data_IF_049372840497
#
_entry.id   IF_049372840497
#
_cell.length_a   1.000
_cell.length_b   1.000
_cell.length_c   1.000
_cell.angle_alpha   90.00
_cell.angle_beta   90.00
_cell.angle_gamma   90.00
#
_symmetry.space_group_name_H-M   'P 1'
#
loop_
_entity.id
_entity.type
_entity.pdbx_description
1 polymer ?
#
# COMPACT_ATOMS: atom_id res chain seq x y z
N UNK A 1 10.13 -29.41 13.79
CA UNK A 1 8.91 -29.49 14.16
C UNK A 1 8.04 -30.75 13.36
N UNK A 2 7.05 -31.77 14.56
CA UNK A 2 6.37 -32.87 13.19
C UNK A 2 5.14 -32.81 12.48
N UNK A 3 5.32 -31.28 12.28
CA UNK A 3 4.10 -31.24 10.82
C UNK A 3 4.72 -31.03 9.82
N UNK A 4 5.94 -30.27 10.23
CA UNK A 4 7.18 -30.42 9.30
C UNK A 4 7.49 -32.03 8.52
N UNK A 5 7.81 -32.75 8.89
CA UNK A 5 8.53 -33.96 9.13
C UNK A 5 7.13 -34.88 8.42
N UNK A 6 5.42 -34.38 9.26
CA UNK A 6 4.62 -35.51 8.18
C UNK A 6 4.19 -35.00 7.28
N UNK A 7 4.21 -33.41 6.81
CA UNK A 7 4.13 -32.56 5.35
C UNK A 7 5.55 -33.43 4.22
N UNK A 8 6.55 -33.43 4.92
CA UNK A 8 7.44 -34.19 4.14
C UNK A 8 7.46 -36.00 3.41
N UNK A 9 7.19 -36.45 4.70
CA UNK A 9 6.90 -37.82 4.62
C UNK A 9 5.42 -38.14 3.79
N UNK A 10 4.33 -37.34 3.57
CA UNK A 10 3.31 -37.27 2.45
C UNK A 10 3.46 -37.01 1.45
N UNK A 11 4.78 -36.39 1.19
CA UNK A 11 4.86 -36.29 -0.21
C UNK A 11 3.79 -34.85 -0.81
N UNK A 12 3.13 -33.68 -0.11
CA UNK A 12 2.41 -33.15 -0.38
C UNK A 12 2.88 -31.52 -0.55
N UNK A 13 3.20 -32.08 -2.19
CA UNK A 13 4.19 -30.89 -3.17
C UNK A 13 5.12 -29.79 -2.20
N UNK A 14 5.81 -30.46 -1.52
CA UNK A 14 6.50 -29.61 -0.74
C UNK A 14 7.97 -29.54 -0.74
N UNK A 15 8.76 -28.68 -1.05
CA UNK A 15 10.05 -28.54 -0.98
C UNK A 15 10.90 -28.17 -0.68
N UNK A 16 11.79 -28.49 -0.03
CA UNK A 16 12.97 -28.09 1.30
C UNK A 16 13.63 -27.00 0.73
N UNK A 17 13.95 -25.68 0.76
CA UNK A 17 14.90 -24.91 0.13
C UNK A 17 15.46 -24.45 1.52
N UNK A 18 16.64 -23.78 1.06
CA UNK A 18 17.63 -23.26 1.67
C UNK A 18 18.69 -24.40 2.52
N UNK A 19 20.25 -23.91 2.53
CA UNK A 19 21.13 -24.64 3.25
C UNK A 19 20.49 -25.04 5.40
N UNK A 20 19.90 -26.50 5.38
CA UNK A 20 20.05 -26.19 6.42
C UNK A 20 18.50 -26.83 6.48
N UNK A 21 17.73 -27.28 5.71
CA UNK A 21 16.42 -27.93 5.37
C UNK A 21 15.29 -27.61 6.35
N UNK A 22 15.15 -25.81 6.98
CA UNK A 22 14.47 -25.87 8.07
C UNK A 22 13.18 -24.86 7.45
N UNK A 23 13.34 -25.05 5.75
CA UNK A 23 12.37 -23.89 4.78
C UNK A 23 11.35 -24.76 3.95
N UNK A 24 10.33 -24.86 3.88
CA UNK A 24 9.22 -25.57 2.89
C UNK A 24 8.70 -24.82 1.98
N UNK A 25 8.70 -24.70 0.71
CA UNK A 25 8.25 -24.30 -0.19
C UNK A 25 7.28 -25.20 -0.87
N UNK A 26 5.79 -24.44 -0.82
CA UNK A 26 4.91 -25.20 -1.75
C UNK A 26 5.41 -25.32 -2.90
N UNK A 27 4.53 -26.41 -4.05
CA UNK A 27 4.29 -26.22 -5.26
C UNK A 27 3.17 -24.72 -5.41
N UNK A 28 3.15 -24.18 -6.46
CA UNK A 28 3.00 -22.72 -6.18
C UNK A 28 1.18 -23.41 -6.66
N UNK A 29 0.71 -24.08 -7.11
CA UNK A 29 -0.49 -24.67 -7.70
C UNK A 29 -1.07 -25.92 -6.70
N UNK A 30 -0.35 -25.93 -5.36
CA UNK A 30 -0.74 -26.48 -4.77
C UNK A 30 -1.22 -25.57 -3.06
N UNK A 31 0.01 -24.22 -3.69
CA UNK A 31 -0.71 -23.19 -2.31
C UNK A 31 -2.08 -22.17 -2.94
N UNK A 32 -2.00 -22.10 -4.28
CA UNK A 32 -3.22 -21.90 -4.88
C UNK A 32 -4.81 -22.37 -3.85
N UNK A 33 -4.55 -23.93 -4.05
CA UNK A 33 -5.59 -24.57 -3.72
C UNK A 33 -5.70 -24.72 -2.34
N UNK A 34 -4.73 -24.82 -1.43
CA UNK A 34 -5.16 -24.50 -0.15
C UNK A 34 -5.62 -22.88 0.69
N UNK A 35 -4.90 -22.06 -0.68
CA UNK A 35 -5.62 -20.74 -0.35
C UNK A 35 -6.96 -20.37 -0.34
N UNK A 36 -7.70 -21.02 -1.86
CA UNK A 36 -9.02 -21.26 -2.19
C UNK A 36 -9.28 -21.91 -1.30
N UNK A 37 -9.32 -23.41 -0.64
CA UNK A 37 -10.07 -24.06 0.29
C UNK A 37 -10.20 -22.88 1.57
N UNK A 38 -9.36 -22.49 2.56
CA UNK A 38 -9.17 -22.03 3.24
C UNK A 38 -9.87 -20.64 3.18
N UNK A 39 -10.24 -19.68 2.56
CA UNK A 39 -11.23 -18.86 2.00
C UNK A 39 -12.44 -19.36 2.01
N UNK A 40 -12.56 -20.62 1.33
CA UNK A 40 -14.28 -20.94 1.30
C UNK A 40 -14.65 -21.65 2.57
N UNK A 41 -13.38 -22.68 3.28
CA UNK A 41 -14.29 -23.01 4.87
C UNK A 41 -13.69 -22.18 5.83
N UNK A 42 -12.79 -20.85 6.18
CA UNK A 42 -12.84 -20.50 6.86
C UNK A 42 -12.80 -18.73 6.77
N UNK A 43 -13.21 -18.24 6.33
CA UNK A 43 -12.77 -16.82 5.48
C UNK A 43 -12.50 -15.89 6.87
N UNK A 44 -12.93 -15.70 7.89
CA UNK A 44 -12.54 -15.03 8.97
C UNK A 44 -10.75 -15.23 9.07
N UNK A 45 -10.64 -16.24 9.03
CA UNK A 45 -9.07 -16.91 9.45
C UNK A 45 -8.45 -16.25 8.59
N UNK A 46 -8.67 -16.76 6.62
CA UNK A 46 -7.81 -16.61 5.70
C UNK A 46 -7.93 -14.59 5.79
N UNK A 47 -8.79 -14.11 6.19
CA UNK A 47 -8.77 -12.71 6.49
C UNK A 47 -7.63 -12.04 7.51
N UNK A 48 -7.37 -12.82 8.55
CA UNK A 48 -6.75 -12.39 9.60
C UNK A 48 -5.26 -12.96 9.54
N UNK A 49 -4.89 -13.63 8.40
CA UNK A 49 -4.08 -14.27 7.77
C UNK A 49 -3.42 -12.99 6.92
N UNK A 50 -4.08 -13.00 6.10
CA UNK A 50 -4.23 -11.49 4.93
C UNK A 50 -3.61 -10.23 5.57
N UNK A 51 -4.33 -9.96 6.35
CA UNK A 51 -3.93 -9.00 7.07
C UNK A 51 -2.73 -8.89 7.61
N UNK A 52 -2.39 -9.84 8.56
CA UNK A 52 -0.74 -9.61 9.21
C UNK A 52 0.31 -9.94 7.89
N UNK A 53 0.23 -10.44 6.78
CA UNK A 53 1.07 -10.81 5.78
C UNK A 53 1.07 -9.54 5.01
N UNK A 54 -0.04 -8.31 4.76
CA UNK A 54 0.10 -7.46 4.18
C UNK A 54 0.86 -6.71 5.31
N UNK A 55 0.69 -6.40 6.94
CA UNK A 55 1.61 -5.95 7.38
C UNK A 55 2.72 -6.21 7.63
N UNK A 56 3.11 -7.37 7.52
CA UNK A 56 4.78 -7.90 7.61
C UNK A 56 4.86 -7.13 5.98
N UNK A 57 4.32 -7.57 5.36
CA UNK A 57 5.58 -6.78 3.59
C UNK A 57 5.11 -5.46 3.43
N UNK A 58 4.26 -4.78 4.65
CA UNK A 58 4.56 -3.19 4.76
C UNK A 58 5.77 -2.75 5.88
N UNK A 59 5.89 -2.83 6.68
CA UNK A 59 7.16 -3.51 7.32
C UNK A 59 8.36 -3.37 7.05
N UNK A 60 8.51 -4.55 5.62
CA UNK A 60 9.54 -4.92 5.36
C UNK A 60 9.40 -3.52 3.87
N UNK A 61 9.12 -2.41 3.51
CA UNK A 61 8.87 -2.18 2.62
C UNK A 61 8.48 -2.83 1.39
N UNK A 62 8.01 -3.80 1.32
CA UNK A 62 7.55 -4.63 0.27
C UNK A 62 6.17 -3.82 -0.61
N UNK A 63 5.95 -2.85 -0.45
CA UNK A 63 4.32 -1.77 -0.47
C UNK A 63 3.53 -2.64 -1.43
N UNK A 64 3.63 -2.79 -2.97
CA UNK A 64 3.01 -3.58 -3.66
C UNK A 64 2.60 -4.83 -3.68
N UNK A 65 2.95 -5.83 -2.42
CA UNK A 65 2.26 -6.87 -2.10
C UNK A 65 1.76 -6.52 -0.64
N UNK A 66 1.93 -5.52 0.15
CA UNK A 66 1.04 -5.19 1.07
C UNK A 66 -0.52 -4.57 0.20
N UNK A 67 -0.07 -3.52 -0.67
CA UNK A 67 -1.11 -3.35 -1.36
C UNK A 67 -2.09 -3.91 -1.86
N UNK A 68 -1.72 -5.00 -2.40
CA UNK A 68 -2.70 -6.00 -3.15
C UNK A 68 -3.58 -6.55 -2.84
N UNK A 69 -2.65 -7.20 -0.87
CA UNK A 69 -3.57 -7.86 -0.04
C UNK A 69 -4.72 -6.74 0.44
N UNK A 70 -4.29 -6.07 0.42
CA UNK A 70 -5.72 -4.61 0.93
C UNK A 70 -6.26 -3.88 0.30
N UNK A 71 -5.79 -4.40 -1.25
CA UNK A 71 -6.90 -3.88 -2.22
C UNK A 71 -8.26 -5.36 -2.12
N UNK A 72 -7.64 -6.79 -2.15
CA UNK A 72 -8.02 -7.56 -2.55
C UNK A 72 -8.91 -7.63 -1.28
N UNK A 73 -9.13 -7.29 0.15
CA UNK A 73 -9.96 -7.64 1.18
C UNK A 73 -10.41 -6.21 1.44
N UNK A 74 -10.60 -5.21 0.15
CA UNK A 74 -11.67 -4.30 0.16
C UNK A 74 -11.26 -3.35 1.39
N UNK A 75 -10.59 -3.26 2.01
CA UNK A 75 -10.32 -2.25 3.44
C UNK A 75 -9.49 -1.18 2.47
N UNK A 76 -10.51 0.29 1.79
CA UNK A 76 -9.83 1.08 1.70
C UNK A 76 -9.19 1.83 2.21
N UNK A 77 -9.47 1.99 3.56
CA UNK A 77 -8.84 2.58 4.73
C UNK A 77 -7.61 2.01 5.26
N UNK A 78 -7.51 1.30 5.76
CA UNK A 78 -6.24 0.61 5.65
C UNK A 78 -4.81 0.63 4.65
N UNK A 79 -5.70 0.85 3.34
CA UNK A 79 -5.28 0.73 2.19
C UNK A 79 -4.65 2.02 2.27
N UNK A 80 -5.73 3.37 2.39
CA UNK A 80 -5.07 4.44 1.99
C UNK A 80 -4.36 5.42 2.91
N UNK A 81 -3.93 4.63 4.30
CA UNK A 81 -3.08 4.95 5.15
C UNK A 81 -1.61 3.95 4.72
N UNK A 82 -1.72 2.98 3.36
CA UNK A 82 -0.45 2.29 3.14
C UNK A 82 0.20 3.50 2.06
N UNK A 83 -1.03 4.09 1.14
CA UNK A 83 -0.71 4.51 -0.01
C UNK A 83 -0.33 5.87 1.02
N UNK A 84 -0.33 6.38 1.47
CA UNK A 84 0.10 7.49 2.29
C UNK A 84 1.92 7.44 2.68
N UNK A 85 1.70 6.09 3.00
CA UNK A 85 2.83 6.05 3.78
C UNK A 85 4.01 5.39 2.46
N UNK A 86 3.77 4.55 1.34
CA UNK A 86 4.52 4.18 0.58
C UNK A 86 4.43 5.34 -0.14
N UNK A 87 3.82 6.49 -0.55
CA UNK A 87 3.78 7.54 -1.25
C UNK A 87 4.79 8.09 -1.75
N UNK A 88 5.97 8.82 -0.93
CA UNK A 88 7.16 9.94 -0.37
C UNK A 88 8.39 8.75 -1.13
N UNK A 89 8.42 7.14 -0.91
CA UNK A 89 9.31 5.91 -1.86
C UNK A 89 8.98 6.07 -2.79
N UNK A 90 7.53 5.90 -3.35
CA UNK A 90 7.19 5.23 -5.04
C UNK A 90 7.92 6.47 -5.91
N UNK A 91 7.63 7.91 -5.16
CA UNK A 91 7.33 9.04 -5.85
C UNK A 91 9.30 9.13 -6.06
N UNK A 92 10.06 8.82 -4.96
CA UNK A 92 11.85 8.99 -5.03
C UNK A 92 12.45 7.78 -5.73
N UNK A 93 11.39 6.87 -6.21
CA UNK A 93 11.96 5.81 -7.60
C UNK A 93 11.38 5.92 -8.22
N UNK A 94 10.57 6.92 -8.78
CA UNK A 94 10.02 7.48 -10.44
C UNK A 94 9.02 6.79 -10.36
N UNK A 95 8.19 5.95 -9.37
CA UNK A 95 7.32 5.07 -10.19
C UNK A 95 5.48 6.04 -9.59
N UNK A 96 5.86 7.20 -10.13
CA UNK A 96 4.56 7.92 -9.93
C UNK A 96 3.22 7.51 -10.54
N UNK A 97 3.68 6.53 -11.71
CA UNK A 97 2.00 6.30 -12.20
C UNK A 97 1.59 5.27 -11.72
N UNK A 98 2.84 4.28 -10.97
CA UNK A 98 2.09 3.30 -9.88
C UNK A 98 1.43 4.36 -8.94
N UNK A 99 1.82 5.17 -8.41
CA UNK A 99 1.30 5.70 -7.25
C UNK A 99 -0.21 6.45 -7.80
N UNK A 100 -0.15 7.28 -8.69
CA UNK A 100 -1.30 7.26 -9.44
C UNK A 100 -2.38 6.24 -9.56
N UNK A 101 -2.12 5.06 -9.97
CA UNK A 101 -2.79 4.30 -10.43
C UNK A 101 -3.79 3.61 -8.81
N UNK A 102 -2.83 3.80 -7.86
CA UNK A 102 -3.09 3.42 -6.12
C UNK A 102 -4.04 4.49 -5.79
N UNK A 103 -3.95 5.72 -5.71
CA UNK A 103 -4.77 6.80 -6.00
C UNK A 103 -6.09 6.34 -6.36
N UNK A 104 -5.99 6.32 -7.72
CA UNK A 104 -7.51 5.84 -8.63
C UNK A 104 -7.89 5.10 -8.17
N UNK A 105 -7.26 4.26 -7.48
CA UNK A 105 -7.93 2.62 -7.36
C UNK A 105 -8.30 2.92 -5.86
N UNK A 106 -8.25 3.98 -4.88
CA UNK A 106 -9.07 4.56 -3.56
C UNK A 106 -10.55 5.28 -4.05
N UNK A 107 -11.54 5.12 -3.06
CA UNK A 107 -12.51 5.95 -3.21
C UNK A 107 -12.38 7.60 -3.46
N UNK A 108 -12.93 8.14 -4.02
CA UNK A 108 -13.08 9.55 -4.19
C UNK A 108 -13.41 10.19 -2.91
N UNK A 109 -14.32 9.43 -2.05
CA UNK A 109 -14.57 10.25 -1.28
C UNK A 109 -13.95 10.04 -0.42
N UNK A 110 -12.96 8.98 0.31
CA UNK A 110 -11.67 8.89 1.01
C UNK A 110 -10.93 9.86 0.51
N UNK A 111 -10.49 9.68 -0.57
CA UNK A 111 -9.05 10.45 -1.05
C UNK A 111 -9.43 12.29 -0.49
N UNK A 112 -10.73 12.52 -0.77
CA UNK A 112 -10.97 13.82 -0.76
C UNK A 112 -11.18 13.84 1.07
N UNK A 113 -11.85 13.26 1.81
CA UNK A 113 -11.92 13.43 3.13
C UNK A 113 -10.34 13.61 3.90
N UNK A 114 -9.59 12.38 4.05
CA UNK A 114 -8.19 12.25 4.19
C UNK A 114 -6.91 13.42 3.82
N UNK A 115 -6.70 14.52 4.50
CA UNK A 115 -5.99 15.41 4.18
C UNK A 115 -4.96 14.94 3.33
N UNK A 116 -4.06 13.68 4.08
CA UNK A 116 -2.56 12.81 4.23
C UNK A 116 -2.69 12.80 2.19
N UNK A 117 -3.99 12.02 1.70
CA UNK A 117 -4.47 11.34 0.58
C UNK A 117 -4.54 12.31 -0.44
N UNK A 118 -5.06 13.34 0.13
CA UNK A 118 -5.67 14.90 -0.93
C UNK A 118 -4.16 15.26 -1.09
N UNK A 119 -3.21 15.75 -0.15
CA UNK A 119 -2.23 16.13 -0.24
C UNK A 119 -1.31 15.41 -1.57
N UNK A 120 -1.00 14.07 -1.30
CA UNK A 120 -0.53 13.24 -2.13
C UNK A 120 -0.65 13.80 -3.57
N UNK A 121 -2.16 13.33 -3.92
CA UNK A 121 -2.72 13.18 -4.89
C UNK A 121 -2.85 14.43 -5.87
N UNK A 122 -2.73 15.98 -5.09
CA UNK A 122 -2.48 17.32 -5.35
C UNK A 122 -1.17 17.06 -6.11
N UNK A 123 0.09 17.19 -5.72
CA UNK A 123 1.37 16.87 -6.09
C UNK A 123 1.91 15.66 -6.87
N UNK A 124 0.67 14.64 -7.22
CA UNK A 124 1.01 13.76 -8.13
C UNK A 124 0.30 14.49 -9.41
N UNK A 125 -0.80 15.27 -9.32
CA UNK A 125 -1.62 15.97 -10.29
C UNK A 125 -0.88 16.89 -10.84
N UNK A 126 0.03 17.83 -10.10
CA UNK A 126 1.09 18.96 -10.07
C UNK A 126 2.35 18.31 -11.24
N UNK A 127 2.74 16.75 -11.16
CA UNK A 127 4.27 16.24 -11.88
C UNK A 127 3.58 15.82 -13.05
N UNK A 128 2.25 15.42 -13.02
CA UNK A 128 1.26 14.89 -14.32
C UNK A 128 0.73 16.23 -15.17
N UNK A 129 1.26 17.20 -14.81
CA UNK A 129 1.21 18.76 -15.70
C UNK A 129 -0.27 19.05 -15.66
N UNK A 130 -1.13 18.66 -14.51
CA UNK A 130 -1.91 19.78 -14.17
C UNK A 130 -1.92 20.53 -13.10
N UNK A 131 -0.99 21.52 -13.03
CA UNK A 131 -0.68 22.37 -11.90
C UNK A 131 -1.77 22.93 -11.20
N UNK A 132 -2.75 23.75 -12.18
CA UNK A 132 -3.50 24.30 -11.04
C UNK A 132 -4.70 23.57 -10.58
N UNK A 133 -5.08 22.37 -10.63
CA UNK A 133 -5.76 21.70 -10.09
C UNK A 133 -4.91 20.91 -8.89
N UNK A 134 -3.24 20.52 -9.04
CA UNK A 134 -2.94 19.74 -7.71
C UNK A 134 -2.54 20.54 -6.45
N UNK A 135 -2.49 22.15 -7.41
CA UNK A 135 -2.06 23.36 -6.07
C UNK A 135 -3.77 23.88 -5.30
N UNK A 136 -4.41 23.39 -6.25
CA UNK A 136 -5.96 23.50 -5.47
C UNK A 136 -6.00 22.52 -4.15
N UNK A 137 -5.87 21.38 -4.85
CA UNK A 137 -5.46 19.94 -3.77
C UNK A 137 -4.79 20.41 -2.46
N UNK A 138 -3.65 20.41 -2.70
CA UNK A 138 -2.54 20.86 -1.83
C UNK A 138 -3.13 22.38 -0.72
N UNK A 139 -3.60 22.99 -1.29
CA UNK A 139 -4.42 24.26 -0.56
C UNK A 139 -5.47 23.66 0.53
N UNK A 140 -6.20 22.99 0.10
CA UNK A 140 -7.45 22.30 0.81
C UNK A 140 -6.73 21.33 1.81
N UNK A 141 -5.63 20.62 1.55
CA UNK A 141 -5.02 19.66 2.51
C UNK A 141 -4.38 20.28 3.20
N UNK A 142 -3.50 21.29 3.10
CA UNK A 142 -3.18 22.32 4.32
C UNK A 142 -3.93 23.35 5.17
N UNK A 143 -5.14 23.29 4.48
CA UNK A 143 -6.81 24.03 5.52
C UNK A 143 -7.06 23.39 6.63
N UNK A 144 -7.00 21.91 6.26
CA UNK A 144 -7.96 20.56 6.57
C UNK A 144 -6.30 20.51 8.09
N UNK A 145 -5.06 20.43 7.31
CA UNK A 145 -3.89 19.70 8.45
C UNK A 145 -3.84 21.09 9.76
N UNK A 146 -4.16 22.87 9.43
CA UNK A 146 -4.21 23.36 10.00
C UNK A 146 -5.58 24.00 11.17
N UNK A 147 -6.71 23.39 10.68
CA UNK A 147 -8.30 23.29 11.18
C UNK A 147 -7.78 22.25 12.47
N UNK A 148 -7.37 20.56 11.77
CA UNK A 148 -6.79 19.66 12.64
C UNK A 148 -5.46 19.65 14.38
N UNK A 149 -5.10 20.93 13.44
CA UNK A 149 -3.65 21.35 14.56
C UNK A 149 -2.75 20.29 14.43
N UNK A 150 -2.43 19.42 13.21
CA UNK A 150 -1.59 18.17 12.74
C UNK A 150 -0.67 19.09 12.35
N UNK A 151 0.26 19.10 12.84
CA UNK A 151 1.69 20.22 12.51
C UNK A 151 2.71 18.77 11.93
N UNK A 152 2.56 17.85 11.82
CA UNK A 152 3.44 17.06 11.47
C UNK A 152 2.59 16.86 9.70
N UNK A 153 1.82 16.58 9.57
CA UNK A 153 0.85 16.44 8.14
C UNK A 153 0.97 18.47 7.25
N UNK A 154 0.90 18.73 7.81
CA UNK A 154 0.74 20.48 7.80
C UNK A 154 2.58 20.53 7.45
N UNK A 155 3.89 20.08 8.24
CA UNK A 155 4.64 20.06 7.58
C UNK A 155 4.89 19.35 6.01
N UNK A 156 4.42 17.75 6.25
CA UNK A 156 4.22 17.17 4.82
C UNK A 156 3.88 18.00 3.61
N UNK A 157 2.43 18.89 3.95
CA UNK A 157 2.06 18.97 2.76
C UNK A 157 2.60 20.27 2.00
N UNK A 158 3.18 21.39 3.04
CA UNK A 158 3.93 22.12 2.70
C UNK A 158 5.76 21.74 1.82
N UNK A 159 5.58 21.48 2.27
CA UNK A 159 7.31 20.37 1.38
C UNK A 159 6.27 19.39 -0.12
N UNK A 160 5.58 19.40 -0.46
CA UNK A 160 4.58 18.40 -1.58
C UNK A 160 4.44 19.80 -2.19
N UNK A 161 4.30 20.79 -1.66
CA UNK A 161 3.50 22.23 -2.19
C UNK A 161 4.90 23.11 -2.96
N UNK A 162 5.73 23.02 -2.26
CA UNK A 162 6.82 23.62 -2.91
C UNK A 162 7.77 22.46 -3.86
N UNK A 163 7.45 20.99 -3.68
CA UNK A 163 8.01 20.65 -4.70
C UNK A 163 6.75 20.68 -6.07
N UNK A 164 6.10 20.68 -6.08
CA UNK A 164 4.86 21.22 -6.89
C UNK A 164 4.84 22.66 -7.22
N UNK A 165 5.53 23.68 -6.84
CA UNK A 165 5.85 25.02 -7.61
C UNK A 165 7.04 24.49 -8.67
N UNK A 166 7.77 23.83 -8.24
CA UNK A 166 8.73 23.59 -9.43
C UNK A 166 8.73 23.11 -10.58
N UNK A 167 6.88 22.44 -10.86
CA UNK A 167 6.33 21.95 -11.89
C UNK A 167 5.62 23.14 -12.81
N UNK A 168 5.64 24.14 -12.30
CA UNK A 168 4.70 25.46 -12.52
C UNK A 168 6.03 26.42 -12.88
N UNK A 169 7.36 25.94 -12.86
CA UNK A 169 8.44 27.27 -13.31
C UNK A 169 8.64 28.46 -12.54
N UNK A 170 8.06 28.31 -10.98
CA UNK A 170 8.27 29.61 -10.58
C UNK A 170 9.45 29.49 -9.44
N UNK A 171 10.31 29.80 -9.63
CA UNK A 171 11.32 29.80 -8.95
C UNK A 171 11.70 31.03 -8.21
#
# INVERSE_FOLDING_TARGET
SELINAVRQKNLFAISVGEGKNWIRYHHLFQDFLETVLIQEEPELADAIFYRLAEAYADQGEWEKAYHIYLELEDFETLGKLVEKAGTSLLQNGRLLTLKGWLDNLPESLRQSEPGLLSLEGLVTCMLGNVTKGLFLLNQAESSFRASKDTDGLARALVRRTTAHQYKGDY
#
